data_IF_619115628841
#
_entry.id   IF_619115628841
#
_cell.length_a   1.000
_cell.length_b   1.000
_cell.length_c   1.000
_cell.angle_alpha   90.00
_cell.angle_beta   90.00
_cell.angle_gamma   90.00
#
_symmetry.space_group_name_H-M   'P 1'
#
loop_
_entity.id
_entity.type
_entity.pdbx_description
1 polymer ?
#
# COMPACT_ATOMS: atom_id res chain seq x y z
N UNK A 1 1.84 -20.95 -19.33
CA UNK A 1 1.36 -19.78 -18.42
C UNK A 1 1.89 -18.44 -19.11
N UNK A 2 0.30 -17.96 -19.04
CA UNK A 2 0.26 -16.68 -19.99
C UNK A 2 1.12 -15.61 -19.12
N UNK A 3 1.84 -14.41 -19.67
CA UNK A 3 2.01 -13.35 -19.31
C UNK A 3 1.12 -12.67 -18.67
N UNK A 4 -0.32 -12.67 -18.82
CA UNK A 4 -1.30 -12.22 -17.74
C UNK A 4 -2.08 -12.29 -16.87
N UNK A 5 -1.41 -14.25 -16.93
CA UNK A 5 -1.70 -14.61 -15.33
C UNK A 5 -1.13 -14.36 -14.73
N UNK A 6 0.25 -14.19 -14.84
CA UNK A 6 1.66 -14.12 -14.13
C UNK A 6 1.92 -12.45 -13.75
N UNK A 7 1.16 -11.74 -14.26
CA UNK A 7 1.16 -10.26 -13.96
C UNK A 7 -0.16 -10.34 -12.96
N UNK A 8 -0.95 -10.66 -12.72
CA UNK A 8 -2.49 -10.90 -11.88
C UNK A 8 -1.81 -11.55 -10.87
N UNK A 9 -1.50 -13.01 -10.49
CA UNK A 9 -1.25 -13.30 -9.43
C UNK A 9 0.30 -12.07 -8.89
N UNK A 10 1.07 -11.87 -9.48
CA UNK A 10 1.88 -10.79 -8.82
C UNK A 10 1.06 -9.48 -8.43
N UNK A 11 0.03 -9.12 -8.96
CA UNK A 11 -0.22 -7.90 -8.57
C UNK A 11 -1.43 -8.74 -7.19
N UNK A 12 -1.99 -9.65 -7.18
CA UNK A 12 -2.70 -9.89 -5.91
C UNK A 12 -1.87 -9.97 -5.15
N UNK A 13 -0.79 -11.07 -5.20
CA UNK A 13 0.49 -11.57 -3.92
C UNK A 13 0.63 -10.02 -3.51
N UNK A 14 1.08 -8.84 -3.99
CA UNK A 14 1.93 -7.63 -3.38
C UNK A 14 0.52 -6.96 -2.86
N UNK A 15 -0.63 -7.01 -3.64
CA UNK A 15 -2.12 -6.44 -2.35
C UNK A 15 -2.13 -7.26 -1.55
N UNK A 16 -2.18 -8.51 -1.70
CA UNK A 16 -1.79 -9.03 -0.11
C UNK A 16 -0.97 -8.65 0.94
N UNK A 17 -0.01 -8.75 0.32
CA UNK A 17 1.08 -8.55 1.53
C UNK A 17 1.15 -7.15 2.06
N UNK A 18 0.41 -5.82 1.14
CA UNK A 18 0.83 -4.76 1.47
C UNK A 18 -0.40 -4.82 2.36
N UNK A 19 -1.79 -4.95 2.73
CA UNK A 19 -2.56 -5.30 2.98
C UNK A 19 -2.62 -5.91 4.76
N UNK A 20 -2.04 -6.98 4.52
CA UNK A 20 -1.08 -7.40 5.94
C UNK A 20 -0.21 -6.77 6.46
N UNK A 21 0.44 -6.00 5.18
CA UNK A 21 1.55 -5.38 6.55
C UNK A 21 0.59 -3.65 6.99
N UNK A 22 -0.14 -3.27 6.19
CA UNK A 22 -0.63 -2.19 7.00
C UNK A 22 -1.72 -2.64 8.10
N UNK A 23 -2.23 -3.80 8.02
CA UNK A 23 -2.93 -4.10 9.47
C UNK A 23 -2.01 -4.30 10.44
N UNK A 24 -0.71 -4.78 10.45
CA UNK A 24 0.44 -5.66 11.57
C UNK A 24 0.86 -3.73 11.91
N UNK A 25 1.61 -3.15 10.96
CA UNK A 25 1.72 -2.20 11.29
C UNK A 25 1.37 -0.77 11.95
N UNK A 26 0.33 -0.39 11.12
CA UNK A 26 -0.51 0.56 10.99
C UNK A 26 -2.01 0.35 12.19
N UNK A 27 -2.69 -0.64 11.83
CA UNK A 27 -4.25 -0.56 12.18
C UNK A 27 -4.15 -1.31 13.22
N UNK A 28 -3.14 -2.69 13.76
CA UNK A 28 -3.14 -2.42 15.34
C UNK A 28 -2.52 -1.85 16.10
N UNK A 29 -0.91 -1.55 15.82
CA UNK A 29 -1.03 -0.06 17.08
C UNK A 29 -1.64 0.69 17.11
N UNK A 30 -2.29 1.31 16.04
CA UNK A 30 -3.67 2.32 16.36
C UNK A 30 -5.19 1.92 17.09
N UNK A 31 -5.10 0.60 16.92
CA UNK A 31 -6.36 0.44 17.87
C UNK A 31 -5.91 0.19 19.79
N UNK A 32 -4.72 -0.22 19.60
CA UNK A 32 -4.22 -0.40 20.71
C UNK A 32 -4.30 1.01 21.99
N UNK A 33 -3.85 2.20 21.39
CA UNK A 33 -3.36 3.32 21.82
C UNK A 33 -4.65 4.02 22.52
N UNK A 34 -5.61 3.46 22.35
CA UNK A 34 -6.68 4.37 22.37
C UNK A 34 -7.26 3.45 23.28
N UNK A 35 -8.29 4.03 24.65
CA UNK A 35 -9.35 3.72 25.57
C UNK A 35 -10.28 3.70 25.17
N UNK A 36 -11.34 4.40 23.93
CA UNK A 36 -12.67 4.73 23.70
C UNK A 36 -12.64 4.63 22.59
N UNK A 37 -13.59 3.34 22.36
CA UNK A 37 -14.23 2.81 20.88
C UNK A 37 -14.51 3.52 19.55
N UNK A 38 -14.45 4.72 20.00
CA UNK A 38 -14.80 6.07 19.56
C UNK A 38 -13.53 6.47 18.66
N UNK A 39 -12.52 6.47 19.80
CA UNK A 39 -11.14 7.25 19.11
C UNK A 39 -10.38 6.03 18.40
N UNK A 40 -10.45 5.05 18.86
CA UNK A 40 -10.24 3.79 18.13
C UNK A 40 -11.02 3.86 16.44
N UNK A 41 -11.61 3.86 16.19
CA UNK A 41 -12.15 4.31 14.68
C UNK A 41 -11.53 5.26 13.92
N UNK A 42 -11.49 6.33 14.49
CA UNK A 42 -11.10 7.26 13.95
C UNK A 42 -9.72 7.66 13.95
N UNK A 43 -8.57 6.57 14.53
CA UNK A 43 -7.17 6.71 14.34
C UNK A 43 -7.42 5.06 13.22
N UNK A 44 -7.99 4.56 13.06
CA UNK A 44 -7.66 3.75 12.31
C UNK A 44 -8.23 4.10 10.59
N UNK A 45 -9.01 5.23 10.72
CA UNK A 45 -9.57 5.63 9.65
C UNK A 45 -8.11 7.05 8.94
N UNK A 46 -7.53 7.07 9.86
CA UNK A 46 -6.10 8.01 10.02
C UNK A 46 -5.13 7.22 9.37
N UNK A 47 -5.31 5.75 9.55
CA UNK A 47 -4.11 5.20 8.65
C UNK A 47 -4.56 4.32 7.44
N UNK A 48 -5.69 4.56 6.85
CA UNK A 48 -5.93 4.27 6.03
C UNK A 48 -5.26 5.97 4.99
N UNK A 49 -5.37 6.55 5.49
CA UNK A 49 -4.60 8.03 5.11
C UNK A 49 -3.53 7.89 4.31
N UNK A 50 -2.73 7.24 5.23
CA UNK A 50 -1.10 6.44 4.85
C UNK A 50 -1.26 5.52 4.41
N UNK A 51 -2.37 4.70 4.24
CA UNK A 51 -1.84 3.35 2.83
C UNK A 51 -2.29 4.38 1.47
N UNK A 52 -3.35 4.96 1.44
CA UNK A 52 -3.40 5.68 0.03
C UNK A 52 -2.29 6.00 -0.28
N UNK A 53 -2.01 7.38 0.50
CA UNK A 53 -0.70 7.99 0.52
C UNK A 53 0.19 7.18 -0.12
N UNK A 54 1.40 6.07 0.52
CA UNK A 54 1.91 5.13 0.33
C UNK A 54 1.56 4.66 -1.38
N UNK A 55 0.65 4.31 -1.57
CA UNK A 55 -0.25 4.21 -2.60
C UNK A 55 0.08 4.88 -4.03
N UNK A 56 -0.40 5.99 -3.56
CA UNK A 56 -0.26 7.25 -4.68
C UNK A 56 1.13 7.95 -5.31
N UNK A 57 2.29 7.54 -3.82
CA UNK A 57 3.42 7.64 -3.87
C UNK A 57 4.51 6.07 -4.86
N UNK A 58 4.11 5.36 -4.37
CA UNK A 58 4.58 4.43 -5.31
C UNK A 58 4.49 3.62 -6.56
N UNK A 59 2.69 4.09 -6.98
CA UNK A 59 2.55 4.56 -8.45
C UNK A 59 2.74 5.85 -9.24
N UNK A 60 3.14 6.74 -8.74
CA UNK A 60 3.71 7.67 -9.07
C UNK A 60 5.16 7.69 -9.63
N UNK A 61 5.87 6.86 -8.44
CA UNK A 61 7.57 6.43 -9.05
C UNK A 61 7.38 5.08 -10.00
N UNK A 62 6.47 4.36 -9.72
CA UNK A 62 6.61 3.21 -10.83
C UNK A 62 6.26 3.92 -12.41
N UNK A 63 5.42 4.93 -12.54
CA UNK A 63 5.36 5.73 -13.66
C UNK A 63 6.36 6.75 -13.74
N UNK A 64 7.26 6.87 -12.95
CA UNK A 64 8.40 8.17 -13.17
C UNK A 64 9.24 7.16 -13.54
N UNK A 65 9.75 5.94 -13.41
CA UNK A 65 10.90 5.58 -13.73
C UNK A 65 9.83 4.82 -15.15
N UNK A 66 9.28 4.37 -15.26
CA UNK A 66 8.79 3.99 -17.37
C UNK A 66 8.59 5.12 -17.52
N UNK A 67 8.32 6.38 -17.55
CA UNK A 67 8.47 7.61 -17.91
C UNK A 67 10.46 8.03 -18.41
N UNK A 68 11.03 7.82 -17.56
CA UNK A 68 12.29 7.91 -17.34
C UNK A 68 13.15 7.21 -18.09
N UNK A 69 12.69 5.61 -18.40
CA UNK A 69 12.81 4.43 -19.27
C UNK A 69 14.30 4.95 -19.89
N UNK A 70 13.96 5.38 -21.06
CA UNK A 70 14.70 5.70 -21.73
C UNK A 70 16.20 6.83 -21.53
N UNK A 71 15.79 7.78 -20.80
CA UNK A 71 16.80 8.08 -19.38
C UNK A 71 17.75 7.28 -18.83
N UNK A 72 17.21 6.67 -17.96
CA UNK A 72 17.74 5.43 -17.40
C UNK A 72 18.56 4.41 -18.04
N UNK A 73 18.25 4.33 -19.08
CA UNK A 73 18.64 2.96 -19.52
C UNK A 73 20.09 3.33 -20.59
N UNK A 74 20.27 4.29 -20.81
CA UNK A 74 21.28 5.24 -21.83
C UNK A 74 22.85 4.95 -21.11
#
# INVERSE_FOLDING_TARGET
>A
MDSESLILLIAACCGVFGLVAWIGLMAVPAWQSYGRLWQRAAAVFLTLYALAAFMIVGTALGVAVIWFWDRLAA
#
